data_IF_018458400936
#
_entry.id   IF_018458400936
#
_cell.length_a   1.000
_cell.length_b   1.000
_cell.length_c   1.000
_cell.angle_alpha   90.00
_cell.angle_beta   90.00
_cell.angle_gamma   90.00
#
_symmetry.space_group_name_H-M   'P 1'
#
loop_
_entity.id
_entity.type
_entity.pdbx_description
1 polymer ?
#
# COMPACT_ATOMS: atom_id res chain seq x y z
N UNK A 1 -0.51 -36.56 -2.15
CA UNK A 1 0.00 -35.62 -3.20
C UNK A 1 -0.94 -34.45 -3.90
N UNK A 2 -0.71 -33.04 -3.05
CA UNK A 2 -1.93 -31.90 -3.00
C UNK A 2 -1.46 -30.80 -4.37
N UNK A 3 -0.36 -31.40 -4.93
CA UNK A 3 0.32 -30.55 -6.23
C UNK A 3 0.66 -31.23 -7.14
N UNK A 4 -0.38 -30.46 -8.23
CA UNK A 4 -0.41 -31.89 -9.32
C UNK A 4 1.21 -31.83 -9.91
N UNK A 5 1.42 -33.07 -11.01
CA UNK A 5 2.46 -33.49 -11.67
C UNK A 5 3.29 -32.47 -11.94
N UNK A 6 2.89 -31.09 -12.47
CA UNK A 6 3.27 -29.92 -13.27
C UNK A 6 3.59 -28.83 -12.56
N UNK A 7 2.91 -29.04 -11.05
CA UNK A 7 2.87 -27.54 -10.13
C UNK A 7 4.16 -26.86 -10.49
N UNK A 8 4.14 -25.55 -10.76
CA UNK A 8 5.54 -24.78 -10.31
C UNK A 8 5.46 -24.10 -8.97
N UNK A 9 6.34 -24.21 -8.24
CA UNK A 9 6.31 -23.62 -7.21
C UNK A 9 6.78 -22.51 -6.62
N UNK A 10 7.20 -21.44 -7.80
CA UNK A 10 7.83 -20.40 -7.41
C UNK A 10 6.34 -19.51 -7.88
N UNK A 11 5.31 -20.18 -8.71
CA UNK A 11 4.32 -19.46 -8.99
C UNK A 11 3.08 -19.66 -7.82
N UNK A 12 3.27 -21.13 -6.82
CA UNK A 12 2.72 -20.97 -5.67
C UNK A 12 3.23 -19.96 -4.61
N UNK A 13 4.47 -19.50 -4.54
CA UNK A 13 4.94 -18.49 -3.87
C UNK A 13 4.45 -17.40 -4.01
N UNK A 14 4.48 -17.05 -5.73
CA UNK A 14 3.87 -16.07 -5.88
C UNK A 14 2.28 -15.55 -5.68
N UNK A 15 1.83 -16.43 -5.53
CA UNK A 15 0.25 -16.86 -4.85
C UNK A 15 0.44 -16.55 -3.62
N UNK A 16 0.85 -16.98 -2.62
CA UNK A 16 1.05 -16.84 -1.29
C UNK A 16 1.59 -15.51 -1.15
N UNK A 17 2.21 -14.50 -1.06
CA UNK A 17 2.98 -13.39 -1.82
C UNK A 17 1.22 -12.48 -1.90
N UNK A 18 0.83 -12.63 -2.65
CA UNK A 18 -0.51 -11.72 -3.80
C UNK A 18 -1.67 -12.07 -2.79
N UNK A 19 -1.94 -13.17 -2.46
CA UNK A 19 -3.00 -13.08 -1.39
C UNK A 19 -2.69 -12.94 -0.10
N UNK A 20 -1.60 -12.76 0.40
CA UNK A 20 -1.05 -11.88 1.79
C UNK A 20 -1.14 -10.31 1.73
N UNK A 21 -0.90 -9.86 0.32
CA UNK A 21 -0.47 -8.75 -0.03
C UNK A 21 -2.36 -8.07 0.17
N UNK A 22 -3.13 -8.83 -0.82
CA UNK A 22 -4.54 -8.92 -0.72
C UNK A 22 -5.17 -8.47 0.21
N UNK A 23 -4.79 -9.21 1.11
CA UNK A 23 -5.55 -9.34 2.82
C UNK A 23 -4.83 -8.08 3.77
N UNK A 24 -4.07 -7.94 3.45
CA UNK A 24 -3.38 -7.06 4.10
C UNK A 24 -3.80 -5.06 3.34
N UNK A 25 -3.80 -5.07 2.54
CA UNK A 25 -4.62 -4.20 1.45
C UNK A 25 -5.96 -3.85 2.23
N UNK A 26 -6.64 -5.13 1.86
CA UNK A 26 -8.51 -5.05 2.34
C UNK A 26 -8.35 -5.05 4.00
N UNK A 27 -7.69 -5.26 4.57
CA UNK A 27 -7.48 -4.94 6.38
C UNK A 27 -7.25 -3.75 6.54
N UNK A 28 -5.92 -2.95 5.72
CA UNK A 28 -5.75 -0.77 5.76
C UNK A 28 -7.43 -0.31 4.78
N UNK A 29 -7.81 -0.92 3.98
CA UNK A 29 -9.26 -0.18 3.44
C UNK A 29 -10.52 -0.09 4.95
N UNK A 30 -10.30 -1.37 5.06
CA UNK A 30 -10.98 -1.73 6.40
C UNK A 30 -11.10 -0.91 7.47
N UNK A 31 -9.75 -0.09 7.57
CA UNK A 31 -9.43 0.46 9.05
C UNK A 31 -9.54 2.13 8.51
N UNK A 32 -9.16 2.40 7.33
CA UNK A 32 -9.46 3.60 6.58
C UNK A 32 -10.61 4.26 7.04
N UNK A 33 -10.85 5.64 7.75
CA UNK A 33 -11.88 6.48 8.03
C UNK A 33 -12.82 7.28 6.68
N UNK A 34 -13.69 7.68 7.09
CA UNK A 34 -14.65 8.73 5.67
C UNK A 34 -13.11 9.18 5.61
N UNK A 35 -12.98 9.47 4.02
CA UNK A 35 -12.50 11.11 3.62
C UNK A 35 -12.83 11.92 4.15
N UNK A 36 -12.06 13.00 4.90
CA UNK A 36 -12.84 14.43 5.47
C UNK A 36 -11.94 15.34 4.66
N UNK A 37 -13.00 16.08 3.98
CA UNK A 37 -13.10 17.05 3.50
C UNK A 37 -11.58 17.71 3.51
N UNK A 38 -11.39 18.29 5.06
CA UNK A 38 -10.97 18.94 6.00
C UNK A 38 -8.76 18.51 5.59
N UNK A 39 -9.09 17.06 5.66
CA UNK A 39 -7.96 16.45 5.66
C UNK A 39 -7.47 16.76 3.76
N UNK A 40 -8.36 16.29 3.21
CA UNK A 40 -8.00 16.50 1.46
C UNK A 40 -7.11 17.88 1.21
N UNK A 41 -8.34 19.28 2.16
CA UNK A 41 -7.92 20.19 1.84
C UNK A 41 -6.26 20.89 2.48
N UNK A 42 -5.82 20.42 3.53
CA UNK A 42 -4.38 19.90 4.05
C UNK A 42 -3.73 19.67 3.12
N UNK A 43 -3.81 18.08 2.67
CA UNK A 43 -3.03 17.83 1.46
C UNK A 43 -2.77 18.34 0.37
N UNK A 44 -4.07 19.39 -0.20
CA UNK A 44 -4.06 19.68 -1.12
C UNK A 44 -3.10 20.95 -0.93
N UNK A 45 -3.35 21.74 -0.07
CA UNK A 45 -2.59 23.25 0.16
C UNK A 45 -0.98 22.93 0.42
N UNK A 46 -0.74 21.42 0.94
CA UNK A 46 0.25 20.94 0.91
C UNK A 46 0.97 20.94 -0.41
N UNK A 47 0.77 20.24 -1.34
CA UNK A 47 0.86 19.78 -2.43
C UNK A 47 1.36 21.46 -2.95
N UNK A 48 0.32 21.91 -3.35
CA UNK A 48 0.86 23.59 -4.00
C UNK A 48 1.75 23.94 -3.43
N UNK A 49 2.38 24.54 -2.05
CA UNK A 49 3.55 24.73 -1.25
C UNK A 49 4.59 23.56 -1.91
N UNK A 50 4.49 22.46 -1.81
CA UNK A 50 5.47 21.55 -2.40
C UNK A 50 6.09 21.84 -3.44
N UNK A 51 5.19 22.15 -4.20
CA UNK A 51 5.85 22.72 -5.67
C UNK A 51 5.80 23.88 -6.46
N UNK A 52 5.30 25.09 -5.69
CA UNK A 52 5.77 26.55 -4.97
C UNK A 52 7.37 26.56 -4.74
N UNK A 53 7.96 25.35 -3.79
CA UNK A 53 9.18 25.31 -2.93
C UNK A 53 9.86 24.60 -4.30
N UNK A 54 9.40 23.72 -4.71
CA UNK A 54 10.11 22.53 -5.86
C UNK A 54 10.85 23.78 -7.43
N UNK A 55 9.63 24.90 -7.75
CA UNK A 55 10.01 25.51 -8.42
C UNK A 55 10.97 26.82 -8.39
N UNK A 56 11.00 27.14 -6.73
CA UNK A 56 11.87 28.09 -6.20
C UNK A 56 13.43 27.23 -5.98
N UNK A 57 13.34 26.04 -5.92
CA UNK A 57 14.84 25.07 -5.60
C UNK A 57 15.60 24.98 -7.12
N UNK A 58 14.41 24.87 -8.15
CA UNK A 58 15.20 24.78 -9.58
C UNK A 58 15.55 25.89 -10.24
N UNK A 59 14.87 27.53 -9.44
CA UNK A 59 15.86 28.47 -9.90
C UNK A 59 17.27 28.60 -9.20
N UNK A 60 16.87 28.63 -7.62
CA UNK A 60 18.80 28.34 -7.22
C UNK A 60 19.99 27.33 -7.74
N UNK A 61 18.88 26.53 -8.12
CA UNK A 61 19.99 25.12 -8.80
C UNK A 61 20.45 25.96 -10.27
N UNK A 62 19.50 26.88 -10.63
CA UNK A 62 20.18 27.49 -12.19
C UNK A 62 21.41 28.45 -12.14
N UNK A 63 21.39 28.97 -11.16
CA UNK A 63 22.45 29.95 -10.59
C UNK A 63 23.59 29.53 -9.43
N UNK A 64 24.79 29.12 -9.88
CA UNK A 64 25.78 28.59 -8.90
C UNK A 64 26.22 29.39 -7.87
N UNK A 65 26.08 30.75 -7.97
CA UNK A 65 26.03 31.73 -6.93
C UNK A 65 25.41 31.46 -5.90
N UNK A 66 23.85 31.28 -6.30
CA UNK A 66 22.56 31.01 -5.56
C UNK A 66 23.12 29.95 -5.10
N UNK A 67 22.93 29.09 -5.16
CA UNK A 67 23.33 27.35 -4.91
C UNK A 67 24.26 26.83 -3.53
N UNK A 68 25.89 28.14 -4.08
CA UNK A 68 26.71 28.11 -3.30
C UNK A 68 26.24 28.68 -1.67
N UNK A 69 25.68 29.67 -2.13
CA UNK A 69 25.04 30.28 -0.64
C UNK A 69 24.12 29.59 0.20
N UNK A 70 23.25 29.51 -0.71
CA UNK A 70 22.36 28.33 0.23
C UNK A 70 22.80 27.28 0.95
N UNK A 71 23.67 26.44 0.02
CA UNK A 71 24.81 24.81 0.83
C UNK A 71 25.15 25.73 1.85
N UNK A 72 26.14 26.93 1.94
CA UNK A 72 26.73 27.35 3.10
C UNK A 72 25.90 27.99 4.26
N UNK A 73 25.11 28.29 3.97
CA UNK A 73 23.54 28.93 4.60
C UNK A 73 23.27 27.41 5.64
N UNK A 74 22.86 26.35 4.83
CA UNK A 74 22.36 25.04 5.24
C UNK A 74 23.43 24.34 5.89
N UNK A 75 24.49 24.67 6.19
CA UNK A 75 25.72 24.14 7.07
C UNK A 75 25.57 24.84 7.95
N UNK A 76 25.43 26.10 7.94
CA UNK A 76 25.76 26.62 9.29
C UNK A 76 24.59 26.95 9.99
N UNK A 77 22.94 26.48 9.30
CA UNK A 77 21.49 26.32 10.28
C UNK A 77 22.05 24.61 10.49
N UNK A 78 22.86 24.16 10.36
CA UNK A 78 22.72 22.56 10.56
C UNK A 78 23.46 22.37 11.99
N UNK A 79 24.63 23.15 12.62
CA UNK A 79 25.40 23.13 13.31
C UNK A 79 24.17 23.98 14.42
N UNK A 80 22.99 24.97 14.05
CA UNK A 80 22.11 25.71 15.11
C UNK A 80 20.85 24.99 15.47
N UNK A 81 20.89 23.64 14.41
CA UNK A 81 19.08 23.06 14.47
C UNK A 81 19.13 22.41 16.18
N UNK A 82 17.80 22.51 15.77
CA UNK A 82 16.93 21.51 16.65
C UNK A 82 17.16 19.95 16.20
N UNK A 83 17.14 19.40 17.19
CA UNK A 83 16.87 17.85 17.47
C UNK A 83 16.00 17.20 16.12
N UNK A 84 15.11 17.87 15.99
CA UNK A 84 14.20 17.26 14.74
C UNK A 84 14.58 17.77 13.67
N UNK A 85 15.32 18.78 13.13
CA UNK A 85 15.55 19.42 11.76
C UNK A 85 17.55 18.47 11.92
N UNK A 86 17.76 18.39 12.94
CA UNK A 86 19.43 17.07 12.64
C UNK A 86 18.86 15.84 11.94
N UNK A 87 17.93 15.56 12.86
CA UNK A 87 17.49 14.10 12.21
C UNK A 87 16.46 14.38 10.92
N UNK A 88 15.93 15.36 10.30
CA UNK A 88 15.73 15.15 8.73
C UNK A 88 16.90 15.49 7.89
N UNK A 89 18.39 16.36 8.08
CA UNK A 89 19.62 16.06 7.65
C UNK A 89 20.37 14.91 7.98
N UNK A 90 20.35 14.01 8.44
CA UNK A 90 20.60 13.26 8.69
C UNK A 90 20.28 11.90 8.33
N UNK A 91 18.56 11.84 7.92
CA UNK A 91 17.92 10.92 6.92
C UNK A 91 18.14 11.11 5.42
N UNK A 92 18.14 12.85 4.79
CA UNK A 92 18.47 13.12 3.90
C UNK A 92 20.16 12.77 3.32
N UNK A 93 21.08 12.81 4.14
CA UNK A 93 22.57 12.21 4.47
C UNK A 93 22.46 10.75 4.05
N UNK A 94 21.76 9.97 5.03
CA UNK A 94 21.29 8.25 5.02
C UNK A 94 20.80 8.03 3.38
N UNK A 95 20.21 8.82 3.18
CA UNK A 95 19.05 7.99 1.76
C UNK A 95 19.83 8.47 0.10
N UNK A 96 20.64 9.51 0.48
CA UNK A 96 21.06 9.89 -0.65
C UNK A 96 22.65 10.12 -0.67
N UNK A 97 23.31 9.98 0.33
CA UNK A 97 25.08 9.72 0.57
C UNK A 97 25.68 11.26 0.80
N UNK A 98 26.74 11.24 0.36
CA UNK A 98 27.37 12.50 0.67
C UNK A 98 27.67 13.12 -0.88
N UNK A 99 26.72 14.45 -0.94
CA UNK A 99 26.60 14.90 -2.40
C UNK A 99 26.03 16.24 -2.06
N UNK A 100 25.84 17.00 -3.31
CA UNK A 100 25.57 18.28 -3.05
C UNK A 100 23.72 18.11 -2.40
N UNK A 101 24.10 18.82 -1.50
CA UNK A 101 22.85 19.51 -0.47
C UNK A 101 21.47 19.65 -0.97
N UNK A 102 21.91 20.46 -2.28
CA UNK A 102 20.39 21.12 -3.35
C UNK A 102 19.82 20.23 -3.73
N UNK A 103 21.05 19.68 -4.62
CA UNK A 103 20.05 18.29 -5.35
C UNK A 103 19.57 17.27 -4.81
N UNK A 104 19.61 16.72 -2.90
CA UNK A 104 19.36 15.72 -2.45
C UNK A 104 17.86 16.73 -1.72
N UNK A 105 17.73 18.18 -1.39
CA UNK A 105 16.35 18.51 -1.15
C UNK A 105 15.70 18.84 -1.81
N UNK A 106 15.95 19.11 -3.10
CA UNK A 106 14.96 18.61 -4.23
C UNK A 106 14.21 17.52 -4.78
N UNK A 107 15.59 16.29 -4.53
CA UNK A 107 14.81 14.69 -4.46
C UNK A 107 13.89 14.60 -3.67
N UNK A 108 14.32 14.85 -2.30
CA UNK A 108 13.38 14.64 -1.68
C UNK A 108 12.07 15.33 -1.70
N UNK A 109 12.09 16.40 -1.66
CA UNK A 109 10.85 17.53 -2.03
C UNK A 109 9.93 16.83 -3.51
N UNK A 110 10.66 16.27 -3.93
CA UNK A 110 10.48 15.55 -5.55
C UNK A 110 9.31 14.04 -5.26
N UNK A 111 10.33 13.69 -3.76
CA UNK A 111 9.35 12.60 -3.65
C UNK A 111 8.41 12.79 -2.61
N UNK A 112 7.91 13.77 -2.28
CA UNK A 112 6.84 14.09 -0.96
C UNK A 112 5.82 14.98 -1.90
N UNK A 113 6.25 15.11 -2.97
CA UNK A 113 5.35 16.20 -4.49
C UNK A 113 5.11 14.86 -4.89
N UNK A 114 5.57 13.63 -5.62
CA UNK A 114 5.07 12.81 -6.23
C UNK A 114 3.89 11.99 -4.98
N UNK A 115 4.36 11.96 -3.50
CA UNK A 115 3.59 11.18 -2.97
C UNK A 115 2.63 11.74 -2.68
N UNK A 116 2.68 13.28 -2.96
CA UNK A 116 0.90 14.43 -2.38
C UNK A 116 0.17 14.36 -3.70
N UNK A 117 0.62 14.34 -4.91
CA UNK A 117 0.09 14.39 -5.79
C UNK A 117 -0.39 12.97 -5.68
N UNK A 118 0.19 11.40 -5.68
CA UNK A 118 -0.50 10.48 -5.77
C UNK A 118 -1.53 10.64 -4.93
N UNK A 119 -1.54 10.89 -3.98
CA UNK A 119 -2.81 11.17 -2.45
C UNK A 119 -3.65 12.41 -3.03
N UNK A 120 -3.36 12.96 -4.48
CA UNK A 120 -4.22 14.00 -4.67
C UNK A 120 -4.74 14.20 -5.98
N UNK A 121 -4.54 12.78 -7.11
CA UNK A 121 -4.01 13.12 -8.22
C UNK A 121 -4.71 14.54 -9.12
N UNK A 122 -3.75 15.06 -9.79
CA UNK A 122 -3.80 15.55 -10.86
C UNK A 122 -3.73 14.98 -11.70
N UNK A 123 -4.66 14.35 -12.36
CA UNK A 123 -4.73 13.44 -13.92
C UNK A 123 -4.90 14.67 -14.71
N UNK A 124 -4.07 15.26 -15.24
CA UNK A 124 -4.31 16.44 -16.81
C UNK A 124 -4.92 16.33 -17.57
N UNK A 125 -6.01 15.40 -17.53
CA UNK A 125 -6.24 15.35 -18.47
C UNK A 125 -8.18 14.62 -18.57
N UNK A 126 -8.68 14.90 -17.49
CA UNK A 126 -9.87 14.31 -17.06
C UNK A 126 -10.39 15.88 -16.07
N UNK A 127 -11.53 16.43 -16.55
CA UNK A 127 -12.32 17.46 -15.68
C UNK A 127 -12.26 17.10 -14.15
N UNK A 128 -13.03 18.39 -13.54
CA UNK A 128 -12.61 17.95 -12.20
C UNK A 128 -13.34 17.48 -11.18
N UNK A 129 -13.58 16.23 -11.06
CA UNK A 129 -14.49 15.53 -10.63
C UNK A 129 -13.50 15.27 -9.50
N UNK A 130 -13.07 16.50 -8.04
CA UNK A 130 -12.33 16.53 -7.08
C UNK A 130 -12.42 15.28 -6.57
N UNK A 131 -10.88 14.92 -5.93
CA UNK A 131 -10.63 13.22 -5.80
C UNK A 131 -11.04 12.86 -4.73
N UNK A 132 -11.37 14.13 -3.53
CA UNK A 132 -12.37 14.16 -2.80
C UNK A 132 -13.88 13.20 -3.24
N UNK A 133 -14.11 13.35 -4.45
CA UNK A 133 -15.53 12.54 -4.66
C UNK A 133 -15.08 11.78 -5.32
N UNK A 134 -13.98 11.26 -5.91
CA UNK A 134 -13.70 9.88 -6.11
C UNK A 134 -13.02 9.18 -5.08
N UNK A 135 -12.59 9.26 -3.95
CA UNK A 135 -12.36 8.74 -2.98
C UNK A 135 -13.54 8.68 -1.86
N UNK A 136 -14.63 9.43 -1.95
CA UNK A 136 -16.09 9.63 -1.49
C UNK A 136 -17.28 8.18 -2.16
N UNK A 137 -16.72 8.38 -3.54
CA UNK A 137 -17.30 7.38 -4.06
C UNK A 137 -16.76 5.65 -4.10
N UNK A 138 -15.65 5.69 -3.89
CA UNK A 138 -14.72 4.72 -3.80
C UNK A 138 -15.07 4.34 -1.95
N UNK A 139 -15.65 5.31 -1.26
CA UNK A 139 -15.69 4.72 -0.20
C UNK A 139 -17.33 4.31 -0.04
N UNK A 140 -18.24 4.97 -1.05
CA UNK A 140 -19.51 4.56 -1.13
C UNK A 140 -19.82 3.31 -1.71
N UNK A 141 -18.90 3.02 -2.69
CA UNK A 141 -18.53 1.63 -3.36
C UNK A 141 -18.26 0.85 -2.75
N UNK A 142 -17.85 1.20 -1.52
CA UNK A 142 -16.73 -0.36 -0.62
C UNK A 142 -17.66 -1.18 -0.36
N UNK A 143 -17.34 -2.58 -0.31
CA UNK A 143 -17.91 -3.55 0.28
C UNK A 143 -18.56 -3.06 2.10
N UNK A 144 -19.45 -3.59 2.47
CA UNK A 144 -19.59 -3.49 3.66
C UNK A 144 -18.71 -4.15 4.84
N UNK A 145 -17.99 -3.66 5.61
CA UNK A 145 -16.89 -3.78 6.78
C UNK A 145 -17.25 -5.31 7.24
N UNK A 146 -17.35 -6.28 7.16
CA UNK A 146 -17.26 -7.49 7.48
C UNK A 146 -16.09 -8.08 7.53
N UNK A 147 -16.12 -8.68 8.93
CA UNK A 147 -14.83 -9.03 8.97
C UNK A 147 -14.31 -10.11 8.47
N UNK A 148 -14.76 -11.03 7.24
CA UNK A 148 -14.45 -11.80 6.15
C UNK A 148 -13.95 -11.07 4.89
N UNK A 149 -14.13 -9.77 5.08
CA UNK A 149 -13.48 -9.34 3.85
C UNK A 149 -12.01 -9.75 3.71
N UNK A 150 -11.51 -9.22 4.67
CA UNK A 150 -10.07 -9.71 3.73
C UNK A 150 -9.37 -10.95 3.37
N UNK A 151 -10.31 -12.19 4.27
CA UNK A 151 -10.09 -13.46 3.95
C UNK A 151 -11.00 -13.72 2.32
N UNK A 152 -12.29 -13.07 1.80
CA UNK A 152 -12.44 -13.13 0.87
C UNK A 152 -11.53 -12.56 -0.30
N UNK A 153 -10.47 -11.00 -0.46
CA UNK A 153 -9.84 -10.79 -0.80
C UNK A 153 -8.46 -11.49 -1.38
N UNK A 154 -8.07 -12.55 -0.27
CA UNK A 154 -7.03 -13.15 -0.36
C UNK A 154 -7.28 -14.28 -1.20
N UNK A 155 -8.37 -15.07 -0.67
CA UNK A 155 -9.08 -16.09 -1.64
C UNK A 155 -9.52 -15.66 -2.80
N UNK A 156 -9.99 -14.74 -3.41
CA UNK A 156 -9.86 -14.61 -4.76
C UNK A 156 -8.71 -14.29 -5.66
N UNK A 157 -7.87 -13.76 -4.37
CA UNK A 157 -6.41 -13.39 -5.11
C UNK A 157 -5.60 -14.65 -5.62
N UNK A 158 -5.70 -15.61 -4.30
CA UNK A 158 -5.05 -17.07 -4.26
C UNK A 158 -5.45 -18.13 -5.69
N UNK A 159 -6.69 -17.43 -5.79
CA UNK A 159 -7.67 -19.02 -6.69
C UNK A 159 -6.98 -19.20 -8.07
N UNK A 160 -6.51 -17.87 -8.70
CA UNK A 160 -5.74 -18.30 -10.36
C UNK A 160 -4.27 -19.11 -10.06
N UNK A 161 -3.87 -18.71 -9.35
CA UNK A 161 -2.51 -20.20 -8.68
C UNK A 161 -3.13 -20.62 -8.75
N UNK A 162 -4.13 -21.51 -7.47
CA UNK A 162 -4.58 -22.51 -7.33
C UNK A 162 -4.69 -23.38 -8.44
N UNK A 163 -5.69 -22.61 -9.35
CA UNK A 163 -6.61 -23.91 -10.57
C UNK A 163 -5.58 -23.93 -10.73
N UNK A 164 -4.56 -23.14 -11.89
CA UNK A 164 -2.94 -23.65 -12.02
C UNK A 164 -2.21 -24.78 -11.84
N UNK A 165 -2.29 -25.03 -10.66
CA UNK A 165 -1.49 -26.17 -9.79
C UNK A 165 -1.60 -27.34 -9.34
N UNK A 166 -2.94 -26.85 -8.82
CA UNK A 166 -3.73 -27.68 -7.51
C UNK A 166 -4.59 -28.77 -8.90
N UNK A 167 -4.27 -30.36 -8.84
CA UNK A 167 -5.65 -30.95 -9.06
C UNK A 167 -6.89 -31.10 -8.73
N UNK A 168 -6.90 -30.44 -7.49
CA UNK A 168 -8.36 -30.59 -7.02
C UNK A 168 -9.31 -29.23 -6.72
N UNK A 169 -10.70 -29.18 -6.48
CA UNK A 169 -11.24 -27.94 -7.35
C UNK A 169 -10.96 -26.69 -6.22
N UNK A 170 -11.03 -25.87 -6.30
CA UNK A 170 -11.15 -24.62 -5.11
C UNK A 170 -12.10 -24.67 -4.92
N UNK A 171 -13.36 -24.74 -3.85
CA UNK A 171 -14.08 -24.94 -2.90
C UNK A 171 -13.85 -25.51 -1.48
N UNK A 172 -15.19 -24.75 -0.91
CA UNK A 172 -15.48 -25.25 0.59
C UNK A 172 -15.32 -26.68 0.89
N UNK A 173 -15.64 -27.53 -0.71
CA UNK A 173 -15.63 -29.10 -0.11
C UNK A 173 -16.94 -29.39 0.30
N UNK A 174 -17.25 -31.18 1.13
CA UNK A 174 -17.92 -31.53 1.58
C UNK A 174 -18.48 -31.70 2.47
N UNK A 175 -19.54 -31.18 3.38
CA UNK A 175 -19.40 -31.55 5.05
C UNK A 175 -19.63 -32.99 5.15
N UNK A 176 -18.56 -33.34 5.78
CA UNK A 176 -18.09 -34.97 6.88
C UNK A 176 -19.29 -35.04 8.14
N UNK A 177 -20.42 -36.00 7.69
CA UNK A 177 -20.86 -36.08 9.05
C UNK A 177 -20.09 -36.94 9.78
N UNK A 178 -19.07 -37.60 10.19
CA UNK A 178 -18.53 -38.34 10.72
C UNK A 178 -17.25 -37.32 11.19
N UNK A 179 -16.81 -36.67 10.92
CA UNK A 179 -15.78 -35.45 11.44
C UNK A 179 -16.48 -34.09 12.05
N UNK A 180 -18.04 -33.91 11.50
CA UNK A 180 -18.92 -33.03 11.44
C UNK A 180 -17.93 -31.61 10.99
N UNK A 181 -17.07 -31.63 10.32
CA UNK A 181 -16.60 -30.47 9.36
C UNK A 181 -16.40 -30.67 7.95
N UNK A 182 -16.08 -29.40 7.37
CA UNK A 182 -15.95 -29.83 5.79
C UNK A 182 -14.50 -29.95 5.77
N UNK A 183 -13.95 -31.01 4.49
CA UNK A 183 -12.90 -31.66 4.35
C UNK A 183 -12.21 -30.99 3.18
N UNK A 184 -11.69 -29.73 3.25
CA UNK A 184 -11.21 -28.96 2.18
C UNK A 184 -9.99 -28.58 1.89
N UNK A 185 -9.08 -29.28 1.16
CA UNK A 185 -8.22 -28.93 1.02
C UNK A 185 -7.04 -27.27 0.52
N UNK A 186 -8.57 -26.72 0.09
CA UNK A 186 -8.03 -25.19 -0.43
C UNK A 186 -8.65 -24.46 0.79
N UNK A 187 -9.52 -25.03 1.98
CA UNK A 187 -9.95 -24.26 2.98
C UNK A 187 -8.85 -24.29 3.43
N UNK A 188 -8.16 -25.41 4.33
CA UNK A 188 -6.92 -25.61 4.69
C UNK A 188 -5.94 -24.96 4.51
N UNK A 189 -5.48 -24.55 3.27
CA UNK A 189 -4.24 -23.82 2.48
C UNK A 189 -4.48 -22.66 3.08
N UNK A 190 -5.72 -21.92 2.33
CA UNK A 190 -6.27 -20.58 2.82
C UNK A 190 -5.84 -20.21 4.23
N UNK A 191 -6.82 -21.26 5.45
CA UNK A 191 -6.69 -21.01 6.47
C UNK A 191 -5.03 -20.79 6.83
N UNK A 192 -4.72 -21.53 6.59
CA UNK A 192 -2.89 -21.63 6.88
C UNK A 192 -2.56 -20.39 6.41
N UNK A 193 -2.72 -19.70 5.52
CA UNK A 193 -2.41 -18.43 5.15
C UNK A 193 -2.45 -17.50 5.56
N UNK A 194 -4.04 -17.42 6.29
CA UNK A 194 -4.32 -16.63 6.81
C UNK A 194 -3.95 -16.23 8.53
N UNK A 195 -4.00 -17.36 8.61
CA UNK A 195 -3.50 -17.46 10.28
C UNK A 195 -2.02 -16.97 10.72
N UNK A 196 -1.53 -17.01 9.74
CA UNK A 196 -0.12 -16.12 9.88
C UNK A 196 -0.07 -14.54 9.68
N UNK A 197 -1.05 -14.25 9.32
CA UNK A 197 -1.51 -12.61 9.22
C UNK A 197 -2.47 -12.91 9.99
N UNK A 198 -3.23 -13.28 11.12
CA UNK A 198 -4.28 -13.60 11.92
C UNK A 198 -4.72 -15.18 13.07
N UNK A 199 -3.28 -14.86 13.62
CA UNK A 199 -3.63 -16.24 14.39
C UNK A 199 -5.15 -16.31 15.03
N UNK A 200 -6.05 -15.67 15.24
CA UNK A 200 -7.33 -15.94 15.54
C UNK A 200 -8.31 -16.38 15.03
N UNK A 201 -7.89 -16.26 13.60
CA UNK A 201 -9.09 -16.37 12.63
C UNK A 201 -9.49 -18.01 12.70
N UNK A 202 -10.49 -17.93 12.80
CA UNK A 202 -11.14 -19.14 12.93
C UNK A 202 -11.62 -20.02 11.51
N UNK A 203 -11.35 -21.02 11.53
CA UNK A 203 -11.41 -21.80 9.99
C UNK A 203 -12.86 -22.05 9.52
N UNK A 204 -13.92 -21.95 10.46
CA UNK A 204 -15.49 -21.64 10.10
C UNK A 204 -15.55 -20.72 9.10
N UNK A 205 -14.98 -19.30 9.55
CA UNK A 205 -15.12 -17.87 8.69
C UNK A 205 -14.38 -17.99 7.13
N UNK A 206 -13.37 -19.11 6.71
CA UNK A 206 -12.47 -19.70 5.63
C UNK A 206 -13.43 -20.65 4.88
N UNK A 207 -14.04 -21.28 5.73
CA UNK A 207 -15.18 -22.25 4.75
C UNK A 207 -16.74 -21.44 4.30
N UNK A 208 -17.20 -20.65 5.16
CA UNK A 208 -18.21 -19.28 4.73
C UNK A 208 -17.85 -18.54 3.67
N UNK A 209 -16.52 -17.81 3.66
CA UNK A 209 -15.81 -17.00 2.04
C UNK A 209 -15.71 -18.53 1.03
N UNK A 210 -15.23 -19.26 1.23
CA UNK A 210 -15.11 -20.35 0.25
C UNK A 210 -16.62 -20.71 -0.42
N UNK A 211 -17.43 -20.67 0.49
CA UNK A 211 -18.83 -20.99 -0.24
C UNK A 211 -19.57 -20.13 -1.32
N UNK A 212 -18.80 -18.79 -0.65
CA UNK A 212 -19.18 -17.47 -1.94
C UNK A 212 -18.74 -17.25 -3.02
N UNK A 213 -17.58 -18.18 -2.87
CA UNK A 213 -16.24 -17.57 -4.46
C UNK A 213 -16.33 -18.91 -5.43
#
# INVERSE_FOLDING_TARGET
>A
MLIGPKANIEDLRSGVEAAARAYVKERRRMRRRKPGVMEHRRLSALSEKLEAISAELVRVQASPNCSGKLAESLEEQAKSAGPSAAKLASMIDGAFGPGDPVAHIAELLNLLHKSASQTVYLNEEETPDSYHNADLDHWHRRPKKTESQPVFALARAFRPYWDRNAMRPYNAGRYDKATKQNKAIAVDVIHLIACKLDPELPRARVVTVMREI
#
